data_IF_975458732527
#
_entry.id   IF_975458732527
#
_cell.length_a   1.000
_cell.length_b   1.000
_cell.length_c   1.000
_cell.angle_alpha   90.00
_cell.angle_beta   90.00
_cell.angle_gamma   90.00
#
_symmetry.space_group_name_H-M   'P 1'
#
loop_
_entity.id
_entity.type
_entity.pdbx_description
1 polymer ?
#
# COMPACT_ATOMS: atom_id res chain seq x y z
N UNK A 1 -34.81 36.66 89.82
CA UNK A 1 -34.22 36.60 89.19
C UNK A 1 -33.83 35.91 87.65
N UNK A 2 -34.02 36.51 86.40
CA UNK A 2 -33.89 36.28 85.26
C UNK A 2 -32.47 36.01 84.85
N UNK A 3 -31.92 34.98 84.19
CA UNK A 3 -31.14 34.82 83.12
C UNK A 3 -31.29 34.69 81.57
N UNK A 4 -31.13 35.37 80.78
CA UNK A 4 -31.50 36.18 79.68
C UNK A 4 -29.83 35.39 78.84
N UNK A 5 -29.73 34.24 77.92
CA UNK A 5 -29.46 33.23 77.30
C UNK A 5 -29.40 34.34 75.78
N UNK A 6 -28.28 35.04 75.35
CA UNK A 6 -27.95 35.42 74.27
C UNK A 6 -27.20 34.65 73.21
N UNK A 7 -28.22 33.93 72.49
CA UNK A 7 -28.02 32.67 71.22
C UNK A 7 -27.50 33.87 70.00
N UNK A 8 -25.91 33.51 70.10
CA UNK A 8 -25.28 34.43 69.04
C UNK A 8 -25.40 33.53 67.56
N UNK A 9 -26.15 33.96 66.38
CA UNK A 9 -26.26 33.45 65.17
C UNK A 9 -24.76 33.48 64.36
N UNK A 10 -23.77 32.69 63.80
CA UNK A 10 -22.86 32.43 63.05
C UNK A 10 -23.27 32.48 61.28
N UNK A 11 -23.34 33.79 60.56
CA UNK A 11 -23.43 33.56 59.19
C UNK A 11 -22.30 32.92 58.75
N UNK A 12 -22.46 31.90 57.98
CA UNK A 12 -21.21 31.59 57.23
C UNK A 12 -21.30 31.82 55.82
N UNK A 13 -20.71 32.54 55.15
CA UNK A 13 -21.06 33.11 53.91
C UNK A 13 -20.21 32.12 52.87
N UNK A 14 -20.90 31.28 51.68
CA UNK A 14 -20.48 30.56 51.20
C UNK A 14 -19.94 31.59 49.92
N UNK A 15 -18.52 31.62 50.00
CA UNK A 15 -17.39 31.77 48.38
C UNK A 15 -17.66 31.14 47.24
N UNK A 16 -19.06 31.45 46.55
CA UNK A 16 -18.63 30.48 45.26
C UNK A 16 -17.59 31.10 44.38
N UNK A 17 -16.57 30.15 44.33
CA UNK A 17 -15.11 30.47 43.48
C UNK A 17 -15.90 30.31 41.83
N UNK A 18 -15.78 30.86 41.03
CA UNK A 18 -16.43 30.12 39.26
C UNK A 18 -15.28 29.29 39.31
N UNK A 19 -15.85 28.03 39.10
CA UNK A 19 -15.15 26.84 38.48
C UNK A 19 -14.82 27.60 36.85
N UNK A 20 -13.51 27.39 35.97
CA UNK A 20 -13.39 28.32 35.28
C UNK A 20 -13.58 26.99 34.16
N UNK A 21 -14.15 26.19 33.36
CA UNK A 21 -14.71 25.29 32.60
C UNK A 21 -13.48 25.34 31.45
N UNK A 22 -11.99 25.05 31.87
CA UNK A 22 -11.00 25.06 30.69
C UNK A 22 -11.63 24.11 29.44
N UNK A 23 -12.62 24.91 28.34
CA UNK A 23 -12.83 24.13 27.20
C UNK A 23 -11.35 23.08 26.81
N UNK A 24 -10.66 22.41 27.09
CA UNK A 24 -9.73 21.78 26.16
C UNK A 24 -10.42 21.73 24.60
N UNK A 25 -9.36 22.74 24.31
CA UNK A 25 -9.60 23.07 22.68
C UNK A 25 -8.99 21.23 22.23
N UNK A 26 -10.08 20.35 21.92
CA UNK A 26 -9.75 19.14 21.09
C UNK A 26 -9.27 19.57 19.71
N UNK A 27 -7.44 20.19 19.82
CA UNK A 27 -6.59 19.98 18.85
C UNK A 27 -7.03 18.92 17.87
N UNK A 28 -7.48 19.59 17.04
CA UNK A 28 -8.31 18.62 15.72
C UNK A 28 -6.95 17.52 15.13
N UNK A 29 -6.84 16.79 15.76
CA UNK A 29 -6.06 15.73 15.17
C UNK A 29 -5.47 15.66 13.35
N UNK A 30 -5.03 15.85 13.17
CA UNK A 30 -4.25 15.51 11.58
C UNK A 30 -4.87 14.54 10.94
N UNK A 31 -6.25 14.33 10.24
CA UNK A 31 -6.83 13.30 9.62
C UNK A 31 -5.02 12.64 8.41
N UNK A 32 -4.72 11.72 8.78
CA UNK A 32 -4.16 10.79 7.70
C UNK A 32 -4.55 9.97 7.16
N UNK A 33 -4.09 10.44 5.88
CA UNK A 33 -4.84 9.65 4.71
C UNK A 33 -3.27 8.79 4.00
N UNK A 34 -3.28 7.43 3.94
CA UNK A 34 -2.29 6.49 2.82
C UNK A 34 -1.98 7.56 1.26
N UNK A 35 -0.96 8.21 1.16
CA UNK A 35 -0.49 8.19 -0.36
C UNK A 35 0.60 7.21 -1.38
N UNK A 36 1.53 6.27 -0.30
CA UNK A 36 1.95 5.74 -0.75
C UNK A 36 1.73 3.95 -0.14
N UNK A 37 1.62 3.15 -0.70
CA UNK A 37 2.12 2.05 0.19
C UNK A 37 2.52 0.48 -0.72
N UNK A 38 3.09 -0.40 0.00
CA UNK A 38 3.43 -1.56 -0.67
C UNK A 38 3.19 -3.10 0.03
N UNK A 39 2.87 -4.11 -0.40
CA UNK A 39 2.47 -5.13 0.42
C UNK A 39 3.64 -6.63 0.82
N UNK A 40 4.40 -5.91 2.00
CA UNK A 40 5.62 -6.78 2.60
C UNK A 40 5.36 -8.19 2.01
N UNK A 41 5.80 -8.88 2.66
CA UNK A 41 6.11 -10.53 2.50
C UNK A 41 7.69 -11.05 2.91
N UNK A 42 7.90 -12.23 3.25
CA UNK A 42 9.05 -12.85 3.93
C UNK A 42 10.28 -13.04 2.79
N UNK A 43 11.32 -12.47 2.60
CA UNK A 43 12.23 -12.54 1.78
C UNK A 43 12.68 -13.78 1.74
N UNK A 44 12.17 -14.56 0.97
CA UNK A 44 12.84 -16.30 0.84
C UNK A 44 14.05 -16.94 -0.03
N UNK A 45 14.41 -17.29 0.22
CA UNK A 45 15.71 -17.93 -0.74
C UNK A 45 16.78 -17.43 -0.79
N UNK A 46 18.23 -18.23 -0.83
CA UNK A 46 19.24 -17.56 -0.45
C UNK A 46 19.86 -16.31 -1.60
N UNK A 47 18.94 -16.29 -2.80
CA UNK A 47 19.38 -14.81 -3.60
C UNK A 47 18.51 -13.74 -2.87
N UNK A 48 17.47 -13.62 -1.91
CA UNK A 48 16.82 -12.52 -1.54
C UNK A 48 16.73 -12.28 -0.14
N UNK A 49 17.50 -12.91 0.94
CA UNK A 49 18.13 -12.50 2.08
C UNK A 49 19.42 -12.10 2.03
N UNK A 50 19.76 -10.61 2.17
CA UNK A 50 20.90 -9.68 2.00
C UNK A 50 21.56 -9.96 3.01
N UNK A 51 21.06 -10.15 4.38
CA UNK A 51 21.78 -10.08 5.74
C UNK A 51 22.26 -7.86 6.02
N UNK A 52 20.81 -7.66 5.63
CA UNK A 52 20.91 -6.32 5.94
C UNK A 52 21.31 -6.00 7.32
N UNK A 53 22.56 -5.53 7.43
CA UNK A 53 23.35 -5.51 8.94
C UNK A 53 24.47 -4.55 8.86
N UNK A 54 24.16 -3.45 9.79
CA UNK A 54 25.74 -2.63 9.27
C UNK A 54 25.65 -1.64 7.95
N UNK A 55 24.09 -1.36 7.41
CA UNK A 55 24.01 -0.50 6.27
C UNK A 55 23.02 0.36 5.44
N UNK A 56 22.81 1.22 5.57
CA UNK A 56 22.02 2.04 5.64
C UNK A 56 21.15 2.04 3.58
N UNK A 57 19.86 1.79 3.99
CA UNK A 57 19.12 1.98 3.15
C UNK A 57 18.11 3.21 2.69
N UNK A 58 18.35 3.74 1.08
CA UNK A 58 17.78 4.75 0.96
C UNK A 58 16.58 4.06 -0.94
N UNK A 59 15.44 4.12 0.42
CA UNK A 59 14.19 3.67 -0.66
C UNK A 59 13.07 4.69 -1.24
N UNK A 60 13.15 4.73 -2.65
CA UNK A 60 12.27 5.77 -3.45
C UNK A 60 10.93 5.42 -3.54
N UNK A 61 10.31 6.23 -2.95
CA UNK A 61 8.42 5.87 -2.87
C UNK A 61 7.69 6.98 -3.99
N UNK A 62 6.88 6.85 -5.54
CA UNK A 62 5.91 7.73 -5.45
C UNK A 62 4.97 8.25 -5.29
N UNK A 63 4.58 8.90 -4.15
CA UNK A 63 3.49 8.97 -3.47
C UNK A 63 2.69 9.80 -4.74
N UNK A 64 1.14 9.37 -4.10
CA UNK A 64 -0.12 9.51 -4.98
C UNK A 64 -0.54 10.46 -4.72
N UNK A 65 -1.11 11.67 -3.63
CA UNK A 65 -1.34 12.50 -2.85
C UNK A 65 -0.35 13.38 -2.64
N UNK A 66 -0.53 15.09 -2.02
CA UNK A 66 0.75 15.49 -1.08
C UNK A 66 -0.59 16.15 -0.19
N UNK A 67 0.69 16.63 0.76
CA UNK A 67 0.42 17.50 2.26
C UNK A 67 1.39 18.24 2.49
N UNK A 68 1.13 18.90 3.93
CA UNK A 68 2.06 19.50 4.59
C UNK A 68 3.05 18.89 5.65
N UNK A 69 2.80 17.54 6.02
CA UNK A 69 3.56 16.54 7.03
C UNK A 69 3.23 15.28 6.30
N UNK A 70 4.15 14.09 6.63
CA UNK A 70 3.62 12.87 6.53
C UNK A 70 4.54 12.45 7.37
N UNK A 71 4.32 10.74 7.35
CA UNK A 71 4.70 9.84 8.61
C UNK A 71 4.58 8.67 8.15
N UNK A 72 6.00 7.79 8.37
CA UNK A 72 6.49 6.67 7.59
C UNK A 72 6.13 5.54 8.15
N UNK A 73 5.56 4.77 8.00
CA UNK A 73 5.42 3.04 8.71
C UNK A 73 6.58 2.23 8.21
N UNK A 74 7.22 1.69 9.32
CA UNK A 74 8.50 0.42 9.04
C UNK A 74 7.40 -0.44 9.71
N UNK A 75 8.05 -1.43 8.90
CA UNK A 75 7.95 -2.84 9.26
C UNK A 75 8.89 -4.09 9.76
N UNK A 76 8.51 -4.93 10.27
CA UNK A 76 9.44 -6.05 10.67
C UNK A 76 7.89 -6.90 10.71
N UNK A 77 7.32 -7.28 10.12
CA UNK A 77 5.81 -8.47 9.95
C UNK A 77 6.49 -9.53 9.86
N UNK A 78 7.28 -9.85 9.06
CA UNK A 78 7.53 -11.83 8.67
C UNK A 78 9.60 -11.74 9.51
N UNK A 79 9.76 -10.45 10.55
CA UNK A 79 10.94 -10.42 11.11
C UNK A 79 10.85 -11.98 12.51
N UNK A 80 11.69 -13.03 12.28
CA UNK A 80 11.86 -13.71 13.25
C UNK A 80 12.93 -12.62 14.90
N UNK A 81 13.82 -11.47 14.59
CA UNK A 81 14.53 -10.99 15.68
C UNK A 81 13.38 -9.57 15.40
N UNK A 82 13.79 -8.91 16.62
CA UNK A 82 13.53 -7.56 16.78
C UNK A 82 14.41 -6.49 16.06
N UNK A 83 14.16 -5.65 15.27
CA UNK A 83 14.65 -5.10 13.93
C UNK A 83 14.71 -3.71 14.86
N UNK A 84 16.21 -3.12 14.74
CA UNK A 84 16.63 -1.64 15.38
C UNK A 84 17.22 -0.85 13.34
N UNK A 85 16.51 -0.04 13.39
CA UNK A 85 16.45 1.05 12.53
C UNK A 85 16.75 2.72 13.69
N UNK A 86 18.19 2.76 12.83
CA UNK A 86 18.13 4.29 13.59
C UNK A 86 18.89 5.30 12.43
N UNK A 87 18.65 6.53 12.84
CA UNK A 87 19.31 7.45 11.97
C UNK A 87 18.55 7.91 10.69
N UNK A 88 17.22 7.62 11.02
CA UNK A 88 16.10 7.92 9.53
C UNK A 88 15.84 8.86 9.50
N UNK A 89 15.92 9.03 7.65
CA UNK A 89 15.56 10.63 7.05
C UNK A 89 14.64 10.23 6.17
N UNK A 90 13.79 11.46 5.74
CA UNK A 90 13.06 11.47 4.28
C UNK A 90 13.23 13.14 4.10
N UNK A 91 13.17 12.82 2.33
CA UNK A 91 13.42 13.90 1.36
C UNK A 91 13.00 13.94 0.53
N UNK A 92 12.86 14.98 -0.40
CA UNK A 92 12.34 15.10 -1.94
C UNK A 92 13.64 13.83 -2.67
N UNK A 93 13.57 12.81 -3.47
CA UNK A 93 13.79 12.39 -4.87
C UNK A 93 14.56 13.51 -5.48
N UNK A 94 16.19 13.94 -5.90
CA UNK A 94 16.34 14.17 -7.31
C UNK A 94 17.04 13.42 -8.00
N UNK A 95 16.34 12.21 -7.90
CA UNK A 95 16.73 11.17 -8.91
C UNK A 95 18.13 10.66 -8.41
N UNK A 96 17.63 9.27 -9.05
CA UNK A 96 19.10 8.62 -8.33
C UNK A 96 18.99 8.38 -6.91
N UNK A 97 20.33 8.05 -6.74
CA UNK A 97 20.48 8.39 -4.84
C UNK A 97 20.79 9.11 -4.88
N UNK A 98 20.14 10.15 -5.18
CA UNK A 98 20.20 12.02 -4.42
C UNK A 98 19.04 12.50 -3.78
N UNK A 99 19.28 13.49 -2.89
CA UNK A 99 17.84 13.75 -2.37
C UNK A 99 18.11 15.34 -2.89
N UNK A 100 16.92 15.99 -2.80
CA UNK A 100 16.95 17.96 -2.79
C UNK A 100 17.30 18.26 -1.93
N UNK A 101 18.55 19.43 -2.06
CA UNK A 101 19.05 20.35 -1.41
C UNK A 101 18.10 21.13 -0.46
N UNK A 102 18.03 20.95 0.97
CA UNK A 102 17.50 21.50 1.89
C UNK A 102 15.80 20.88 2.26
N UNK A 103 15.47 19.59 1.67
CA UNK A 103 14.31 18.94 1.99
C UNK A 103 14.92 17.81 2.92
N UNK A 104 16.27 17.77 3.63
CA UNK A 104 16.24 16.36 4.07
C UNK A 104 16.02 16.78 5.88
N UNK A 105 14.88 15.23 6.01
CA UNK A 105 13.89 15.64 7.50
C UNK A 105 14.78 14.54 8.48
N UNK A 106 15.32 14.47 9.28
CA UNK A 106 15.56 13.97 10.65
C UNK A 106 13.84 13.04 10.83
N UNK A 107 14.01 11.85 10.84
CA UNK A 107 12.83 10.98 11.33
C UNK A 107 12.67 10.62 12.85
N UNK A 108 12.05 10.63 13.89
CA UNK A 108 12.05 10.49 14.90
C UNK A 108 10.48 9.11 15.65
N UNK A 109 10.54 8.73 16.57
CA UNK A 109 9.88 7.62 16.97
C UNK A 109 9.46 8.34 18.68
N UNK A 110 8.38 8.42 19.04
CA UNK A 110 8.22 9.21 20.08
C UNK A 110 9.24 9.98 20.85
N UNK A 111 10.10 11.07 19.18
CA UNK A 111 11.13 12.37 19.80
C UNK A 111 12.54 11.23 19.64
N UNK A 112 12.73 9.69 20.03
CA UNK A 112 13.92 9.53 19.94
C UNK A 112 14.53 8.97 18.03
N UNK A 113 15.79 9.41 17.73
CA UNK A 113 16.04 8.65 16.71
C UNK A 113 16.53 7.34 16.08
N UNK A 114 15.73 6.76 17.58
CA UNK A 114 16.11 5.07 17.27
C UNK A 114 14.89 4.17 17.39
N UNK A 115 14.48 3.11 17.11
CA UNK A 115 13.58 2.28 17.10
C UNK A 115 13.99 1.12 17.34
N UNK A 116 13.41 0.06 18.41
CA UNK A 116 13.24 -1.80 17.98
C UNK A 116 11.59 -1.87 17.40
N UNK A 117 11.75 -2.57 16.44
CA UNK A 117 10.55 -2.92 15.89
C UNK A 117 10.31 -4.50 16.51
N UNK A 118 9.19 -4.89 17.30
CA UNK A 118 9.06 -6.70 17.84
C UNK A 118 8.92 -6.89 16.54
N UNK A 119 9.23 -8.60 16.40
CA UNK A 119 8.48 -9.41 15.52
C UNK A 119 7.14 -9.08 15.18
N UNK A 120 6.80 -9.59 13.61
CA UNK A 120 5.20 -9.08 13.88
C UNK A 120 4.51 -7.85 13.39
N UNK A 121 5.72 -7.03 14.03
CA UNK A 121 5.12 -5.75 14.10
C UNK A 121 5.39 -4.45 12.73
N UNK A 122 4.16 -3.51 13.08
CA UNK A 122 4.60 -2.61 12.21
C UNK A 122 3.95 -0.92 12.75
N UNK A 123 5.16 -0.38 12.87
CA UNK A 123 5.02 1.27 13.53
C UNK A 123 5.16 2.39 12.79
N UNK A 124 4.81 3.35 13.22
CA UNK A 124 4.66 4.47 12.54
C UNK A 124 5.92 5.68 13.26
N UNK A 125 6.06 6.16 12.36
CA UNK A 125 7.00 7.73 13.04
C UNK A 125 6.37 8.35 13.67
N UNK A 126 6.95 9.67 14.02
CA UNK A 126 6.52 10.85 14.42
C UNK A 126 5.88 11.40 13.39
N UNK A 127 5.33 12.33 13.38
CA UNK A 127 4.92 13.47 12.35
C UNK A 127 6.24 14.20 11.95
N UNK A 128 5.93 14.33 10.41
CA UNK A 128 7.45 15.18 9.81
C UNK A 128 7.14 16.33 9.35
N UNK A 129 7.58 17.45 9.89
CA UNK A 129 7.03 18.68 8.86
C UNK A 129 7.63 18.64 7.43
N UNK A 130 7.41 18.12 6.45
CA UNK A 130 7.81 18.27 5.39
C UNK A 130 7.26 18.25 4.13
N UNK A 131 6.72 19.63 3.54
CA UNK A 131 5.64 19.40 2.71
C UNK A 131 5.99 18.77 1.26
N UNK A 132 5.09 18.04 0.57
CA UNK A 132 5.15 17.12 -0.43
C UNK A 132 4.09 17.21 -1.35
N UNK A 133 4.82 17.91 -2.31
CA UNK A 133 3.60 17.90 -3.73
C UNK A 133 2.98 16.34 -4.17
N UNK A 134 1.94 16.25 -4.97
CA UNK A 134 1.16 15.17 -5.03
C UNK A 134 2.43 14.74 -6.26
N UNK A 135 2.19 13.36 -6.38
CA UNK A 135 2.93 12.69 -7.41
C UNK A 135 4.23 12.66 -7.30
N UNK A 136 4.90 13.43 -6.10
CA UNK A 136 6.15 13.64 -6.10
C UNK A 136 6.94 12.08 -5.78
N UNK A 137 8.33 12.11 -5.82
CA UNK A 137 9.86 10.97 -5.63
C UNK A 137 9.78 11.67 -4.25
N UNK A 138 9.82 10.71 -2.75
CA UNK A 138 10.20 10.43 -1.70
C UNK A 138 11.25 9.73 -1.24
N UNK A 139 12.12 9.76 -0.53
CA UNK A 139 13.63 9.15 -0.47
C UNK A 139 13.52 9.35 1.34
N UNK A 140 13.52 8.02 1.31
CA UNK A 140 13.30 7.51 3.20
C UNK A 140 14.28 6.49 3.29
N UNK A 141 15.59 6.86 3.81
CA UNK A 141 16.76 6.36 4.17
C UNK A 141 17.02 5.99 5.44
N UNK A 142 17.32 4.85 5.91
CA UNK A 142 17.58 4.84 7.26
C UNK A 142 18.95 3.66 7.46
N UNK A 143 19.19 3.28 8.86
CA UNK A 143 20.72 3.22 8.79
C UNK A 143 19.58 1.96 9.79
N UNK A 144 20.24 0.38 9.26
CA UNK A 144 20.50 -0.96 10.18
C UNK A 144 21.82 -0.67 10.78
N UNK A 145 21.79 -0.58 11.90
CA UNK A 145 23.10 -0.87 12.73
C UNK A 145 23.17 -2.57 12.97
N UNK A 146 24.72 -3.06 12.71
CA UNK A 146 24.92 -4.50 13.07
C UNK A 146 23.87 -5.50 13.93
N UNK A 147 23.26 -5.82 14.12
CA UNK A 147 22.31 -6.64 14.01
C UNK A 147 22.37 -8.38 13.78
N UNK A 148 20.79 -9.01 14.84
CA UNK A 148 20.96 -10.41 14.37
C UNK A 148 19.81 -10.05 13.52
N UNK A 149 19.53 -11.27 12.25
CA UNK A 149 18.37 -10.94 11.54
C UNK A 149 18.16 -12.33 10.45
N UNK A 150 17.36 -12.88 11.10
CA UNK A 150 17.26 -14.63 10.26
C UNK A 150 15.86 -14.50 9.43
N UNK A 151 15.53 -13.32 9.48
CA UNK A 151 14.48 -13.45 8.43
C UNK A 151 14.11 -11.84 7.97
N UNK A 152 14.03 -11.26 6.89
CA UNK A 152 13.70 -10.24 6.46
C UNK A 152 12.10 -9.78 5.72
N UNK A 153 11.75 -8.84 6.43
CA UNK A 153 10.70 -8.10 5.46
C UNK A 153 10.59 -7.55 4.79
N UNK A 154 10.19 -7.96 3.33
CA UNK A 154 10.46 -7.16 2.01
C UNK A 154 9.33 -7.45 1.03
N UNK A 155 9.35 -6.21 0.08
CA UNK A 155 8.83 -6.41 -1.13
C UNK A 155 9.51 -6.75 -2.09
N UNK A 156 9.72 -7.68 -2.86
CA UNK A 156 10.63 -7.73 -4.00
C UNK A 156 10.52 -7.42 -4.98
N UNK A 157 9.74 -6.47 -5.67
CA UNK A 157 9.14 -6.07 -6.77
C UNK A 157 9.40 -4.46 -6.69
N UNK A 158 10.37 -3.68 -6.65
CA UNK A 158 9.88 -2.16 -6.38
C UNK A 158 9.41 -1.38 -7.65
N UNK A 159 10.06 -2.56 -9.06
CA UNK A 159 10.28 -1.48 -10.31
C UNK A 159 10.84 -0.37 -10.63
N UNK A 160 11.67 0.34 -9.29
CA UNK A 160 12.51 1.48 -9.15
C UNK A 160 13.57 0.97 -8.31
N UNK A 161 14.35 2.00 -8.49
CA UNK A 161 15.83 2.15 -8.11
C UNK A 161 15.89 2.30 -7.11
N UNK A 162 16.84 1.50 -5.82
CA UNK A 162 16.80 1.61 -4.56
C UNK A 162 18.09 1.16 -4.28
N UNK A 163 18.48 1.77 -2.90
CA UNK A 163 20.17 1.91 -3.22
C UNK A 163 20.07 1.23 -1.67
N UNK A 164 21.62 0.54 -1.55
CA UNK A 164 21.84 0.12 0.07
C UNK A 164 23.72 0.38 -0.34
N UNK A 165 24.13 0.79 1.12
CA UNK A 165 25.58 1.20 1.09
C UNK A 165 25.90 0.34 2.28
N UNK A 166 27.38 -0.18 2.64
CA UNK A 166 27.85 -0.03 3.80
C UNK A 166 27.88 1.03 5.09
N UNK A 167 27.74 0.87 5.87
CA UNK A 167 27.68 1.80 7.22
C UNK A 167 26.65 2.50 7.19
N UNK A 168 26.62 3.62 8.07
CA UNK A 168 26.11 4.74 8.37
C UNK A 168 26.25 6.32 7.34
N UNK A 169 24.89 6.00 6.14
CA UNK A 169 25.39 7.46 5.78
C UNK A 169 23.79 7.98 5.23
N UNK A 170 22.88 7.76 6.59
CA UNK A 170 21.81 7.75 6.30
C UNK A 170 21.25 9.57 5.68
N UNK A 171 22.19 10.59 6.30
CA UNK A 171 22.16 12.02 5.99
C UNK A 171 23.21 12.26 4.90
N UNK A 172 23.36 11.56 3.76
CA UNK A 172 24.10 11.79 3.04
C UNK A 172 23.11 12.46 2.15
N UNK A 173 23.58 13.53 1.13
CA UNK A 173 22.63 14.05 0.15
C UNK A 173 22.65 13.64 -1.52
N UNK A 174 23.84 12.52 -1.51
CA UNK A 174 24.02 11.41 -2.51
C UNK A 174 24.95 10.36 -2.08
N UNK A 175 23.96 9.40 -2.18
CA UNK A 175 24.58 7.92 -1.96
C UNK A 175 25.41 7.30 -3.29
N UNK A 176 26.59 7.86 -3.65
CA UNK A 176 26.87 7.60 -4.91
C UNK A 176 27.78 6.24 -5.23
N UNK A 177 28.02 5.69 -4.18
CA UNK A 177 28.93 4.73 -3.94
C UNK A 177 28.23 3.30 -3.70
N UNK A 178 26.65 3.49 -3.82
CA UNK A 178 25.82 2.78 -3.37
C UNK A 178 25.44 1.84 -4.16
N UNK A 179 25.12 0.19 -3.80
CA UNK A 179 24.60 -0.36 -4.77
C UNK A 179 22.98 -0.62 -4.80
N UNK A 180 22.34 -0.40 -5.98
CA UNK A 180 21.38 -0.51 -6.86
C UNK A 180 20.53 -1.91 -6.18
N UNK A 181 19.76 -1.37 -5.73
CA UNK A 181 18.60 -2.65 -5.55
C UNK A 181 16.97 -2.10 -6.20
N UNK A 182 16.36 -3.31 -6.35
CA UNK A 182 15.17 -3.04 -6.95
C UNK A 182 13.99 -3.82 -6.05
N UNK A 183 14.02 -3.36 -4.88
CA UNK A 183 13.26 -4.28 -3.77
C UNK A 183 13.30 -3.16 -2.30
N UNK A 184 11.96 -2.67 -2.12
CA UNK A 184 11.86 -2.17 -0.38
C UNK A 184 11.97 -2.95 0.69
N UNK A 185 12.92 -3.21 1.45
CA UNK A 185 12.87 -3.23 3.29
C UNK A 185 12.66 -2.73 4.04
N UNK A 186 11.69 -3.56 5.22
CA UNK A 186 11.08 -2.68 6.37
C UNK A 186 10.55 -1.44 6.27
N UNK A 187 10.34 -1.12 5.13
CA UNK A 187 9.01 0.10 4.31
C UNK A 187 7.88 -0.06 3.93
N UNK A 188 6.88 0.14 4.45
CA UNK A 188 5.84 -0.25 3.94
C UNK A 188 4.66 0.81 3.82
N UNK A 189 4.75 2.02 3.94
CA UNK A 189 3.79 3.11 3.64
C UNK A 189 4.55 4.35 4.07
N UNK A 190 3.89 5.63 3.55
CA UNK A 190 3.73 6.61 3.64
C UNK A 190 2.16 7.41 3.67
N UNK A 191 1.94 8.01 5.05
CA UNK A 191 0.65 8.95 4.83
C UNK A 191 1.06 10.35 5.01
N UNK A 192 0.50 11.27 4.32
CA UNK A 192 0.19 12.31 4.63
C UNK A 192 -0.75 13.26 5.25
N UNK A 193 -0.48 14.41 6.33
CA UNK A 193 -1.55 14.65 7.05
C UNK A 193 -2.08 15.73 5.72
N UNK A 194 -3.59 15.20 5.50
CA UNK A 194 -4.58 15.82 4.49
C UNK A 194 -5.67 16.58 4.46
N UNK A 195 -6.28 17.45 4.03
CA UNK A 195 -7.66 17.95 4.12
C UNK A 195 -8.40 17.47 4.65
N UNK A 196 -9.73 17.92 5.31
CA UNK A 196 -10.73 17.06 5.45
C UNK A 196 -11.16 16.83 4.11
N UNK A 197 -12.18 15.44 4.17
CA UNK A 197 -13.14 14.60 3.17
C UNK A 197 -11.95 13.71 2.21
N UNK A 198 -10.63 13.87 2.44
CA UNK A 198 -9.44 13.33 1.84
C UNK A 198 -9.58 11.30 2.20
N UNK A 199 -9.27 10.98 1.46
CA UNK A 199 -9.27 9.65 1.50
C UNK A 199 -8.49 8.64 0.45
N UNK A 200 -8.17 7.36 0.75
CA UNK A 200 -7.28 6.54 -0.13
C UNK A 200 -8.20 5.14 -0.72
N UNK A 201 -7.94 4.99 -1.84
CA UNK A 201 -8.35 3.68 -2.44
C UNK A 201 -6.79 2.71 -2.79
N UNK A 202 -7.25 1.51 -2.20
CA UNK A 202 -5.92 0.25 -2.25
C UNK A 202 -6.40 -0.77 -3.45
N UNK A 203 -5.68 -0.88 -3.93
CA UNK A 203 -5.44 -1.33 -4.87
C UNK A 203 -4.76 -3.24 -5.01
N UNK A 204 -5.46 -3.92 -4.83
CA UNK A 204 -5.20 -5.08 -3.99
C UNK A 204 -4.82 -6.31 -5.44
N UNK A 205 -3.72 -7.25 -5.25
CA UNK A 205 -3.72 -7.84 -6.94
C UNK A 205 -2.46 -8.67 -6.68
N UNK A 206 -2.35 -8.88 -7.60
CA UNK A 206 -1.38 -9.52 -8.61
C UNK A 206 0.10 -8.95 -8.44
N UNK A 207 1.07 -9.41 -9.86
CA UNK A 207 2.34 -8.98 -10.81
C UNK A 207 1.23 -7.51 -11.67
N UNK A 208 0.32 -8.03 -12.41
CA UNK A 208 -0.79 -7.30 -12.84
C UNK A 208 -0.92 -5.87 -12.18
N UNK A 209 -1.54 -5.93 -10.89
CA UNK A 209 -1.65 -4.53 -9.65
C UNK A 209 -0.24 -4.42 -9.13
N UNK A 210 0.73 -4.98 -9.06
CA UNK A 210 2.18 -4.73 -8.86
C UNK A 210 3.26 -3.93 -9.72
N UNK A 211 2.73 -4.35 -11.46
CA UNK A 211 3.25 -3.83 -12.47
C UNK A 211 4.11 -4.03 -13.26
N UNK A 212 4.03 -5.69 -13.70
CA UNK A 212 5.29 -6.50 -13.58
C UNK A 212 5.46 -6.01 -15.40
N UNK A 213 6.68 -6.20 -16.00
CA UNK A 213 6.78 -5.37 -17.14
C UNK A 213 6.22 -3.92 -17.45
N UNK A 214 5.90 -2.80 -17.01
CA UNK A 214 6.30 -1.55 -17.01
C UNK A 214 7.27 -1.40 -16.88
N UNK A 215 7.44 -0.02 -17.76
CA UNK A 215 9.02 0.52 -17.71
C UNK A 215 9.50 0.69 -16.62
N UNK A 216 10.96 -0.06 -16.12
CA UNK A 216 11.56 0.89 -14.69
C UNK A 216 11.47 2.10 -14.55
N UNK A 217 11.26 2.32 -13.35
CA UNK A 217 11.69 3.92 -12.56
C UNK A 217 10.06 4.78 -13.26
N UNK A 218 9.65 4.73 -14.60
CA UNK A 218 8.37 5.12 -15.16
C UNK A 218 7.28 5.55 -14.09
N UNK A 219 6.96 4.46 -13.30
CA UNK A 219 5.60 4.90 -12.93
C UNK A 219 4.37 4.50 -13.68
N UNK A 220 4.29 3.57 -14.48
CA UNK A 220 3.63 3.93 -15.57
C UNK A 220 2.72 2.25 -15.34
N UNK A 221 2.68 1.80 -13.91
CA UNK A 221 1.30 0.64 -13.40
C UNK A 221 -0.12 1.35 -13.52
N UNK A 222 -1.25 0.87 -13.65
CA UNK A 222 -2.39 1.24 -13.86
C UNK A 222 -2.69 1.85 -12.33
N UNK A 223 -2.38 1.66 -11.19
CA UNK A 223 -2.58 2.43 -10.07
C UNK A 223 -1.66 3.81 -10.19
N UNK A 224 -0.84 3.75 -10.75
CA UNK A 224 -0.10 5.19 -10.97
C UNK A 224 -0.79 5.82 -11.78
N UNK A 225 -1.25 5.49 -13.02
CA UNK A 225 -2.44 5.91 -13.99
C UNK A 225 -3.72 6.63 -13.67
N UNK A 226 -3.94 6.09 -12.71
CA UNK A 226 -5.40 6.28 -11.95
C UNK A 226 -4.84 7.57 -11.09
N UNK A 227 -3.80 7.33 -10.49
CA UNK A 227 -3.35 8.57 -9.20
C UNK A 227 -3.18 9.78 -10.45
N UNK A 228 -2.42 10.01 -11.07
CA UNK A 228 -2.47 11.16 -12.01
C UNK A 228 -3.82 11.27 -12.41
N UNK A 229 -4.88 10.24 -12.77
CA UNK A 229 -6.34 10.63 -13.39
C UNK A 229 -7.11 11.47 -12.44
N UNK A 230 -6.87 10.91 -10.75
CA UNK A 230 -7.56 11.08 -9.75
C UNK A 230 -7.08 13.11 -9.53
N UNK A 231 -5.52 12.75 -9.54
CA UNK A 231 -4.56 14.27 -9.33
C UNK A 231 -5.55 15.81 -10.46
N UNK A 232 -5.62 14.80 -11.35
CA UNK A 232 -5.73 15.91 -12.67
C UNK A 232 -7.51 16.48 -12.47
N UNK A 233 -8.31 15.95 -11.97
CA UNK A 233 -9.65 16.04 -11.70
C UNK A 233 -9.79 16.75 -10.50
N UNK A 234 -10.69 18.09 -10.42
CA UNK A 234 -10.44 19.09 -9.33
C UNK A 234 -11.42 18.06 -8.05
N UNK A 235 -12.04 17.14 -8.84
CA UNK A 235 -13.30 17.16 -7.63
C UNK A 235 -12.39 15.65 -7.02
N UNK A 236 -11.11 14.47 -7.28
CA UNK A 236 -10.96 13.74 -6.97
C UNK A 236 -9.11 13.95 -6.16
N UNK A 237 -8.73 15.23 -6.67
CA UNK A 237 -7.48 16.00 -6.25
C UNK A 237 -7.01 15.74 -4.73
N UNK A 238 -7.76 15.01 -3.69
CA UNK A 238 -7.72 14.71 -2.40
C UNK A 238 -7.95 13.29 -2.33
N UNK A 239 -7.48 12.32 -3.41
CA UNK A 239 -7.65 11.18 -3.01
C UNK A 239 -6.21 10.28 -3.15
N UNK A 240 -5.86 9.82 -2.42
CA UNK A 240 -4.66 8.93 -2.37
C UNK A 240 -4.56 7.48 -3.31
N UNK A 241 -4.29 6.80 -3.87
CA UNK A 241 -3.69 5.48 -4.43
C UNK A 241 -2.67 4.45 -3.55
N UNK A 242 -3.01 3.76 -3.21
CA UNK A 242 -2.15 2.64 -2.58
C UNK A 242 -2.04 1.62 -3.51
N UNK A 243 -0.86 1.14 -3.98
CA UNK A 243 -0.77 -0.25 -4.72
C UNK A 243 -0.02 -1.12 -4.02
N UNK A 244 -0.94 -2.37 -3.58
CA UNK A 244 -0.12 -3.27 -2.59
C UNK A 244 -0.61 -4.79 -3.11
N UNK A 245 -0.16 -4.76 -4.83
CA UNK A 245 0.03 -5.66 -5.77
C UNK A 245 1.42 -6.70 -5.23
N UNK A 246 1.48 -7.93 -5.30
CA UNK A 246 2.69 -8.86 -5.02
C UNK A 246 2.76 -9.98 -6.42
N UNK A 247 3.35 -9.36 -7.03
CA UNK A 247 3.72 -10.74 -8.25
C UNK A 247 3.63 -12.09 -8.20
N UNK A 248 2.87 -12.58 -9.03
CA UNK A 248 2.26 -14.53 -8.24
C UNK A 248 1.65 -14.42 -6.94
N UNK A 249 1.06 -13.06 -6.64
CA UNK A 249 -0.48 -13.78 -5.69
C UNK A 249 -1.26 -14.72 -5.96
N UNK A 250 -2.06 -15.25 -4.98
CA UNK A 250 -2.94 -15.65 -5.15
C UNK A 250 -4.16 -15.40 -4.17
N UNK A 251 -5.47 -15.57 -4.60
CA UNK A 251 -6.55 -15.33 -4.07
C UNK A 251 -6.66 -16.94 -2.36
N UNK A 252 -6.60 -17.82 -2.83
CA UNK A 252 -6.73 -18.49 -2.09
C UNK A 252 -5.28 -19.45 -1.35
N UNK A 253 -4.53 -19.46 -1.75
CA UNK A 253 -3.46 -20.33 -1.32
C UNK A 253 -1.91 -18.75 -1.66
N UNK A 254 -0.72 -19.33 -0.42
CA UNK A 254 0.06 -18.95 -0.43
C UNK A 254 0.99 -19.56 -1.33
N UNK A 255 1.51 -18.83 -1.95
CA UNK A 255 3.23 -18.78 -2.93
C UNK A 255 4.11 -17.86 -2.64
N UNK A 256 3.49 -16.71 -3.32
CA UNK A 256 4.18 -15.53 -3.69
C UNK A 256 4.16 -14.87 -2.18
N UNK A 257 4.57 -14.43 -1.31
CA UNK A 257 3.41 -13.83 -0.09
C UNK A 257 2.54 -14.42 0.34
N UNK A 258 1.76 -13.93 1.41
CA UNK A 258 0.30 -14.47 1.93
C UNK A 258 -1.06 -14.48 1.05
N UNK A 259 -1.57 -15.31 0.69
CA UNK A 259 -2.79 -15.03 0.18
C UNK A 259 -3.56 -14.12 0.16
N UNK A 260 -4.22 -13.58 -0.43
CA UNK A 260 -5.07 -12.21 -0.71
C UNK A 260 -5.98 -11.91 0.04
N UNK A 261 -6.92 -12.99 0.60
CA UNK A 261 -7.73 -13.12 1.72
C UNK A 261 -6.97 -12.79 3.26
N UNK A 262 -5.29 -13.88 3.20
CA UNK A 262 -5.26 -13.76 4.48
C UNK A 262 -4.43 -12.68 4.96
N UNK A 263 -4.32 -11.64 3.64
CA UNK A 263 -3.48 -10.35 4.18
C UNK A 263 -4.23 -9.07 3.52
N UNK A 264 -5.65 -9.26 3.92
CA UNK A 264 -6.68 -8.18 3.76
C UNK A 264 -6.75 -7.72 4.78
N UNK A 265 -6.54 -8.04 6.25
CA UNK A 265 -6.72 -6.80 7.37
C UNK A 265 -5.85 -6.03 7.16
N UNK A 266 -3.75 -6.72 7.03
CA UNK A 266 -3.29 -6.11 7.24
C UNK A 266 -2.46 -4.94 5.83
N UNK A 267 -3.13 -5.00 4.77
CA UNK A 267 -3.02 -4.76 3.30
C UNK A 267 -3.86 -3.51 2.49
N UNK A 268 -5.29 -3.91 3.74
CA UNK A 268 -6.37 -3.01 3.44
C UNK A 268 -6.94 -2.20 4.49
N UNK A 269 -7.60 -3.42 5.06
CA UNK A 269 -8.02 -2.49 5.85
C UNK A 269 -7.28 -1.85 7.00
N UNK A 270 -6.53 -2.17 7.41
CA UNK A 270 -5.50 -0.95 8.63
C UNK A 270 -4.65 0.33 7.53
N UNK A 271 -5.27 0.44 6.50
CA UNK A 271 -4.52 1.72 5.60
C UNK A 271 -5.00 2.59 6.33
N UNK A 272 -4.79 3.92 6.41
CA UNK A 272 -4.78 5.67 6.96
C UNK A 272 -5.88 5.98 5.72
N UNK A 273 -7.26 5.83 6.50
CA UNK A 273 -8.06 6.90 5.52
C UNK A 273 -8.68 5.93 4.46
N UNK A 274 -8.47 4.60 4.51
CA UNK A 274 -9.10 3.88 3.11
C UNK A 274 -10.57 3.98 3.03
N UNK A 275 -11.16 3.75 1.93
CA UNK A 275 -12.82 4.32 1.41
C UNK A 275 -12.89 2.89 0.13
N UNK A 276 -11.79 2.95 -0.31
CA UNK A 276 -12.68 1.69 -1.13
C UNK A 276 -11.46 0.70 -1.50
N UNK A 277 -11.42 0.05 -1.74
CA UNK A 277 -10.75 -1.54 -2.20
C UNK A 277 -11.09 -1.97 -3.82
N UNK A 278 -9.86 -1.62 -4.70
CA UNK A 278 -9.89 -2.71 -6.13
C UNK A 278 -9.27 -3.90 -5.49
N UNK A 279 -10.03 -4.67 -6.59
CA UNK A 279 -9.72 -6.30 -6.42
C UNK A 279 -8.83 -6.70 -7.34
N UNK A 280 -8.10 -6.89 -8.13
CA UNK A 280 -7.54 -7.63 -9.31
C UNK A 280 -6.87 -8.70 -8.73
N UNK A 281 -7.50 -9.81 -8.88
CA UNK A 281 -6.91 -11.15 -8.47
C UNK A 281 -7.43 -12.51 -9.15
N UNK A 282 -6.40 -13.46 -9.07
CA UNK A 282 -7.37 -14.89 -9.45
C UNK A 282 -6.27 -15.38 -10.03
N UNK A 283 -5.28 -14.62 -11.36
CA UNK A 283 -4.90 -15.22 -12.48
C UNK A 283 -4.10 -16.12 -12.29
N UNK A 284 -3.13 -16.58 -11.24
CA UNK A 284 -1.83 -16.81 -10.96
C UNK A 284 -2.87 -18.61 -10.14
N UNK A 285 -4.23 -18.50 -9.60
CA UNK A 285 -5.09 -19.72 -9.29
C UNK A 285 -5.32 -20.35 -9.94
N UNK A 286 -6.00 -19.66 -11.37
CA UNK A 286 -6.00 -19.80 -12.54
C UNK A 286 -4.99 -20.57 -13.42
N UNK A 287 -3.73 -19.85 -13.61
CA UNK A 287 -2.27 -20.49 -14.27
C UNK A 287 -2.23 -21.92 -13.74
N UNK A 288 -2.75 -22.19 -12.81
CA UNK A 288 -2.07 -23.90 -11.29
C UNK A 288 -2.65 -24.51 -12.55
N UNK A 289 -4.27 -24.77 -12.80
CA UNK A 289 -5.25 -25.30 -13.79
C UNK A 289 -4.47 -26.44 -14.76
N UNK A 290 -3.30 -25.12 -15.48
CA UNK A 290 -2.37 -26.13 -16.76
C UNK A 290 -1.84 -27.46 -15.88
N UNK A 291 -1.06 -27.30 -15.26
CA UNK A 291 -0.16 -27.94 -14.14
C UNK A 291 -0.96 -28.64 -12.62
N UNK A 292 -1.52 -29.70 -12.62
CA UNK A 292 -1.94 -29.45 -10.83
C UNK A 292 -0.96 -29.87 -10.07
N UNK A 293 -0.06 -29.65 -9.63
CA UNK A 293 0.79 -30.36 -8.80
C UNK A 293 0.64 -31.12 -7.54
N UNK A 294 -0.57 -30.25 -6.56
CA UNK A 294 -0.70 -30.58 -5.34
C UNK A 294 -2.38 -30.50 -5.29
N UNK A 295 -3.16 -31.12 -4.46
CA UNK A 295 -4.51 -30.69 -4.80
C UNK A 295 -5.20 -29.61 -4.66
N UNK A 296 -4.81 -28.29 -3.88
CA UNK A 296 -4.93 -27.53 -3.58
C UNK A 296 -4.68 -26.53 -4.43
N UNK A 297 -4.32 -26.90 -5.39
CA UNK A 297 -3.66 -26.21 -7.22
C UNK A 297 -5.26 -26.19 -8.43
N UNK A 298 -6.06 -27.58 -7.47
CA UNK A 298 -6.97 -27.45 -8.34
C UNK A 298 -8.34 -26.73 -8.66
N UNK A 299 -7.96 -25.49 -8.27
CA UNK A 299 -8.89 -24.45 -7.74
C UNK A 299 -10.25 -24.30 -8.73
N UNK A 300 -11.37 -24.35 -8.50
CA UNK A 300 -13.00 -23.77 -9.54
C UNK A 300 -12.99 -22.28 -9.36
N UNK A 301 -14.05 -21.94 -10.15
CA UNK A 301 -14.68 -20.48 -10.37
C UNK A 301 -15.25 -20.00 -9.00
N UNK A 302 -15.90 -21.63 -8.45
CA UNK A 302 -17.35 -21.13 -7.01
C UNK A 302 -16.26 -20.78 -6.38
N UNK A 303 -15.06 -21.41 -6.23
CA UNK A 303 -13.78 -21.54 -4.83
C UNK A 303 -13.44 -19.54 -5.18
N UNK A 304 -12.39 -19.27 -6.43
CA UNK A 304 -12.37 -18.21 -6.26
C UNK A 304 -13.09 -17.22 -6.24
N UNK A 305 -14.78 -17.22 -6.83
CA UNK A 305 -15.91 -16.55 -6.36
C UNK A 305 -15.80 -16.15 -4.80
N UNK A 306 -16.08 -17.27 -4.14
CA UNK A 306 -16.16 -16.90 -2.85
C UNK A 306 -15.03 -16.77 -1.84
N UNK A 307 -13.79 -16.89 -2.43
CA UNK A 307 -12.60 -16.01 -2.13
C UNK A 307 -12.78 -14.83 -2.28
N UNK A 308 -13.05 -14.08 -3.00
CA UNK A 308 -13.05 -12.43 -3.47
C UNK A 308 -14.57 -12.10 -2.78
N UNK A 309 -15.51 -12.59 -2.63
CA UNK A 309 -16.50 -12.30 -1.97
C UNK A 309 -16.01 -12.09 -0.18
N UNK A 310 -15.01 -12.89 0.14
CA UNK A 310 -14.95 -12.82 1.52
C UNK A 310 -14.11 -11.69 1.50
N UNK A 311 -13.04 -11.10 0.45
CA UNK A 311 -12.20 -9.78 0.39
C UNK A 311 -13.40 -8.44 0.59
N UNK A 312 -14.34 -8.81 -0.40
CA UNK A 312 -15.53 -7.75 0.07
C UNK A 312 -16.72 -7.65 0.70
N UNK A 313 -16.67 -8.42 1.45
CA UNK A 313 -17.82 -9.18 2.90
C UNK A 313 -16.41 -8.26 3.91
N UNK A 314 -15.16 -8.42 3.69
CA UNK A 314 -14.32 -8.03 4.74
C UNK A 314 -14.14 -6.32 4.51
N UNK A 315 -13.99 -5.95 3.58
CA UNK A 315 -14.27 -4.35 3.52
C UNK A 315 -15.07 -3.93 3.93
N UNK A 316 -16.39 -4.31 3.37
CA UNK A 316 -17.73 -3.95 4.21
C UNK A 316 -18.33 -4.10 5.12
N UNK A 317 -17.51 -5.05 6.18
CA UNK A 317 -17.56 -4.95 7.46
C UNK A 317 -16.73 -3.65 7.65
N UNK A 318 -15.77 -2.87 7.75
CA UNK A 318 -15.21 -1.71 7.57
C UNK A 318 -15.50 -0.57 7.15
N UNK A 319 -16.61 -0.49 6.64
CA UNK A 319 -17.45 0.66 5.84
C UNK A 319 -16.49 0.87 4.59
N UNK A 320 -15.88 -0.08 3.76
CA UNK A 320 -14.82 0.18 3.05
C UNK A 320 -15.95 -0.26 1.54
N UNK A 321 -15.64 0.28 0.28
CA UNK A 321 -16.24 0.00 -0.65
C UNK A 321 -15.75 -0.87 -1.81
N UNK A 322 -15.93 -2.36 -1.88
CA UNK A 322 -14.74 -3.02 -2.76
C UNK A 322 -15.42 -2.72 -4.48
N UNK A 323 -14.48 -2.46 -5.34
CA UNK A 323 -14.49 -2.72 -6.44
C UNK A 323 -14.28 -3.82 -7.13
N UNK A 324 -14.93 -4.70 -7.67
CA UNK A 324 -14.16 -5.89 -8.44
C UNK A 324 -13.89 -5.57 -9.65
N UNK A 325 -12.30 -5.84 -10.17
CA UNK A 325 -11.95 -6.07 -11.90
C UNK A 325 -11.84 -7.42 -12.50
N UNK A 326 -12.31 -7.04 -13.29
CA UNK A 326 -12.00 -8.16 -13.91
C UNK A 326 -10.83 -8.74 -14.75
N UNK A 327 -10.56 -9.89 -14.53
CA UNK A 327 -9.63 -10.81 -15.01
C UNK A 327 -9.28 -10.23 -16.14
N UNK A 328 -8.02 -9.52 -16.93
CA UNK A 328 -7.27 -9.92 -18.33
C UNK A 328 -7.12 -10.72 -19.22
N UNK A 329 -7.43 -11.09 -20.42
CA UNK A 329 -7.20 -11.64 -21.14
C UNK A 329 -5.55 -12.53 -20.84
N UNK A 330 -5.65 -14.10 -21.30
CA UNK A 330 -4.60 -14.31 -21.34
C UNK A 330 -3.56 -15.64 -22.21
N UNK A 331 -4.69 -15.33 -23.27
CA UNK A 331 -4.25 -16.67 -24.44
C UNK A 331 -3.24 -16.60 -24.83
N UNK A 332 -2.54 -17.95 -24.78
CA UNK A 332 -1.04 -17.56 -25.43
C UNK A 332 0.45 -17.42 -24.10
N UNK A 333 -0.56 -16.92 -22.35
CA UNK A 333 0.50 -16.90 -21.68
C UNK A 333 0.74 -18.63 -21.12
N UNK A 334 2.37 -18.58 -20.74
CA UNK A 334 2.99 -19.46 -20.67
C UNK A 334 2.28 -20.79 -19.75
N UNK A 335 1.43 -20.40 -18.74
CA UNK A 335 0.00 -21.13 -18.01
C UNK A 335 -1.19 -21.29 -18.30
N UNK A 336 -1.26 -20.65 -19.56
CA UNK A 336 -2.56 -20.70 -20.29
C UNK A 336 -3.27 -22.45 -20.46
N UNK A 337 -4.39 -22.67 -20.24
CA UNK A 337 -4.94 -23.62 -20.76
C UNK A 337 -6.47 -23.50 -21.06
N UNK A 338 -7.47 -24.34 -21.57
CA UNK A 338 -8.50 -24.43 -22.36
C UNK A 338 -9.89 -24.45 -20.94
N UNK A 339 -9.33 -25.13 -19.53
CA UNK A 339 -9.59 -25.22 -18.31
C UNK A 339 -9.68 -23.87 -17.56
N UNK A 340 -8.45 -23.24 -17.68
CA UNK A 340 -8.40 -22.16 -17.24
C UNK A 340 -8.90 -20.83 -17.86
N UNK A 341 -9.15 -20.62 -18.94
CA UNK A 341 -9.52 -19.78 -19.45
C UNK A 341 -11.46 -19.82 -19.46
N UNK A 342 -11.81 -21.03 -19.17
CA UNK A 342 -13.40 -21.24 -18.52
C UNK A 342 -13.72 -20.95 -17.30
N UNK A 343 -12.88 -21.44 -16.49
CA UNK A 343 -12.87 -20.23 -15.04
C UNK A 343 -12.22 -19.13 -15.00
N UNK A 344 -11.74 -18.40 -16.53
CA UNK A 344 -11.35 -17.18 -16.16
C UNK A 344 -12.62 -16.21 -16.13
N UNK A 345 -13.29 -16.92 -17.66
CA UNK A 345 -14.89 -16.61 -18.32
C UNK A 345 -15.94 -16.62 -16.75
N UNK A 346 -16.04 -17.76 -15.93
CA UNK A 346 -16.82 -17.62 -15.59
C UNK A 346 -16.41 -16.91 -14.21
N UNK A 347 -15.47 -16.57 -13.29
CA UNK A 347 -15.05 -15.95 -12.29
C UNK A 347 -15.47 -14.01 -13.01
N UNK A 348 -15.42 -14.42 -14.43
CA UNK A 348 -15.08 -12.60 -14.94
C UNK A 348 -16.71 -12.22 -15.54
N UNK A 349 -17.66 -13.54 -15.75
CA UNK A 349 -19.21 -13.13 -15.56
C UNK A 349 -19.86 -13.05 -13.98
N UNK A 350 -19.56 -13.77 -13.15
CA UNK A 350 -19.67 -13.60 -11.77
C UNK A 350 -19.53 -11.79 -11.41
N UNK A 351 -18.04 -11.36 -11.64
CA UNK A 351 -17.43 -10.40 -11.14
C UNK A 351 -18.85 -9.01 -11.54
N UNK A 352 -18.97 -9.19 -12.91
CA UNK A 352 -19.92 -8.39 -13.80
C UNK A 352 -21.33 -8.20 -13.03
N UNK A 353 -21.65 -9.64 -13.05
CA UNK A 353 -23.14 -10.02 -12.55
C UNK A 353 -23.63 -10.52 -11.14
N UNK A 354 -23.13 -10.71 -10.17
CA UNK A 354 -23.13 -11.63 -9.01
C UNK A 354 -23.89 -9.79 -7.98
N UNK A 355 -23.63 -8.55 -8.37
CA UNK A 355 -23.83 -7.67 -6.92
C UNK A 355 -22.88 -7.34 -5.89
N UNK A 356 -21.87 -8.65 -5.70
CA UNK A 356 -21.14 -8.46 -4.65
C UNK A 356 -20.63 -7.29 -4.09
N UNK A 357 -19.83 -6.65 -6.02
CA UNK A 357 -19.32 -5.44 -5.81
C UNK A 357 -20.37 -4.04 -6.01
N UNK A 358 -19.36 -2.52 -4.85
CA UNK A 358 -19.94 -1.68 -5.18
C UNK A 358 -19.91 -0.85 -6.59
N UNK A 359 -18.85 -1.63 -7.17
CA UNK A 359 -18.60 -0.90 -8.65
C UNK A 359 -18.06 -2.26 -9.53
N UNK A 360 -17.96 -2.08 -10.62
CA UNK A 360 -17.20 -3.16 -11.64
C UNK A 360 -16.45 -2.06 -12.39
N UNK A 361 -14.87 -2.33 -12.37
CA UNK A 361 -14.10 -2.34 -13.95
C UNK A 361 -14.12 -3.57 -14.87
N UNK A 362 -14.40 -2.94 -15.95
CA UNK A 362 -13.63 -4.30 -16.95
C UNK A 362 -12.57 -4.32 -17.59
N UNK A 363 -11.59 -4.73 -16.73
CA UNK A 363 -10.20 -4.90 -17.60
C UNK A 363 -10.39 -5.59 -18.53
N UNK A 364 -10.80 -6.55 -18.57
CA UNK A 364 -10.95 -7.84 -19.71
C UNK A 364 -11.30 -7.25 -20.88
N UNK A 365 -12.72 -6.34 -21.58
CA UNK A 365 -13.12 -5.33 -22.16
C UNK A 365 -11.78 -4.55 -22.78
N UNK A 366 -11.53 -3.52 -21.52
CA UNK A 366 -10.64 -2.58 -22.19
C UNK A 366 -9.21 -3.43 -22.66
N UNK A 367 -8.81 -4.72 -22.40
CA UNK A 367 -7.68 -5.14 -22.62
C UNK A 367 -7.78 -6.38 -23.63
N UNK A 368 -8.52 -6.93 -24.21
CA UNK A 368 -8.80 -7.93 -25.26
C UNK A 368 -8.86 -7.29 -26.44
N UNK A 369 -8.37 -8.38 -27.39
CA UNK A 369 -8.73 -8.52 -28.36
C UNK A 369 -9.83 -8.23 -29.21
N UNK A 370 -10.20 -7.53 -30.00
CA UNK A 370 -11.54 -7.70 -30.27
C UNK A 370 -12.05 -8.88 -31.26
N UNK A 371 -10.94 -9.45 -32.01
CA UNK A 371 -11.20 -10.44 -32.92
C UNK A 371 -10.81 -11.56 -32.33
N UNK A 372 -10.34 -11.96 -31.37
CA UNK A 372 -9.92 -13.13 -30.58
C UNK A 372 -9.83 -12.64 -28.72
N UNK A 373 -11.08 -12.54 -27.90
CA UNK A 373 -11.09 -11.76 -26.59
C UNK A 373 -10.31 -12.87 -25.70
N UNK A 374 -10.00 -14.06 -25.78
CA UNK A 374 -9.26 -14.73 -25.22
C UNK A 374 -7.91 -14.21 -25.44
N UNK A 375 -7.27 -13.29 -25.81
CA UNK A 375 -6.21 -12.55 -25.81
C UNK A 375 -5.64 -11.02 -25.94
N UNK A 376 -4.63 -10.65 -25.05
CA UNK A 376 -4.45 -9.71 -25.26
C UNK A 376 -4.91 -8.18 -26.94
N UNK A 377 -4.82 -7.65 -26.58
CA UNK A 377 -5.08 -6.34 -28.04
C UNK A 377 -3.26 -6.32 -27.89
N UNK A 378 -2.74 -6.98 -29.51
CA UNK A 378 -1.24 -6.83 -29.60
C UNK A 378 -0.91 -4.94 -29.26
N UNK A 379 -1.18 -4.09 -29.82
CA UNK A 379 -0.31 -3.19 -28.71
C UNK A 379 -0.30 -2.80 -27.63
N UNK A 380 -1.48 -3.85 -26.30
CA UNK A 380 -1.13 -3.84 -25.22
C UNK A 380 -0.29 -4.69 -24.49
N UNK A 381 -0.17 -5.96 -25.24
CA UNK A 381 0.70 -6.96 -24.68
C UNK A 381 2.52 -6.87 -24.72
N UNK A 382 2.70 -7.24 -23.74
CA UNK A 382 3.87 -7.26 -23.36
C UNK A 382 4.92 -8.29 -24.41
N UNK A 383 4.36 -9.40 -24.77
CA UNK A 383 4.82 -10.52 -25.49
C UNK A 383 5.24 -11.77 -25.33
N UNK A 384 4.72 -11.50 -23.50
CA UNK A 384 4.45 -13.23 -22.12
C UNK A 384 3.07 -13.37 -22.43
N UNK A 385 2.23 -12.75 -23.10
CA UNK A 385 0.53 -12.52 -23.26
C UNK A 385 0.00 -13.02 -21.63
N UNK A 386 0.67 -12.37 -20.76
CA UNK A 386 0.24 -12.44 -19.69
C UNK A 386 0.32 -11.01 -18.94
N UNK A 387 1.56 -10.13 -18.87
CA UNK A 387 1.30 -8.98 -18.30
C UNK A 387 1.41 -7.77 -19.50
N UNK A 388 0.45 -6.88 -19.19
CA UNK A 388 0.05 -5.32 -20.02
C UNK A 388 2.04 -5.16 -20.30
N UNK A 389 2.40 -3.87 -21.16
CA UNK A 389 3.61 -3.04 -21.37
C UNK A 389 2.58 -1.86 -20.80
N UNK A 390 3.28 -0.90 -21.16
CA UNK A 390 3.06 0.79 -20.61
C UNK A 390 1.43 0.83 -21.47
N UNK A 391 1.64 0.62 -22.76
CA UNK A 391 0.53 1.14 -23.30
C UNK A 391 -0.54 0.14 -22.66
N UNK A 392 -0.16 -0.58 -22.02
CA UNK A 392 -1.93 -1.94 -21.49
C UNK A 392 -2.04 -1.22 -20.22
N UNK A 393 -0.71 -0.96 -19.76
CA UNK A 393 -0.90 -0.56 -18.15
C UNK A 393 -2.08 0.79 -18.18
N UNK A 394 -1.83 1.84 -19.64
CA UNK A 394 -2.45 3.25 -19.70
C UNK A 394 -3.50 3.05 -20.22
N UNK A 395 -4.33 2.20 -20.99
CA UNK A 395 -5.05 1.78 -21.14
C UNK A 395 -6.05 1.19 -19.90
N UNK A 396 -5.66 0.59 -18.79
CA UNK A 396 -6.30 -0.06 -17.74
C UNK A 396 -6.32 0.76 -17.17
N UNK A 397 -5.62 2.08 -16.55
CA UNK A 397 -5.59 3.08 -15.48
C UNK A 397 -6.66 4.24 -16.30
N UNK A 398 -6.83 4.38 -17.50
CA UNK A 398 -7.72 5.12 -18.23
C UNK A 398 -8.85 4.98 -18.09
N UNK A 399 -9.34 3.98 -18.53
CA UNK A 399 -10.46 3.11 -18.90
C UNK A 399 -11.24 3.13 -17.45
N UNK A 400 -10.63 3.20 -16.41
CA UNK A 400 -11.41 3.48 -15.52
C UNK A 400 -12.69 4.41 -15.05
N UNK A 401 -13.66 4.07 -14.73
CA UNK A 401 -15.03 5.34 -14.60
C UNK A 401 -14.50 6.30 -13.15
N UNK A 402 -13.92 7.22 -13.04
CA UNK A 402 -13.79 7.84 -11.54
C UNK A 402 -15.05 7.90 -11.25
N UNK A 403 -16.88 7.93 -11.57
CA UNK A 403 -17.81 8.18 -10.94
C UNK A 403 -17.94 7.77 -9.69
N UNK A 404 -17.01 6.61 -10.16
CA UNK A 404 -17.46 4.94 -9.13
C UNK A 404 -16.97 5.36 -7.57
N UNK A 405 -15.67 6.62 -7.29
CA UNK A 405 -15.25 6.52 -5.96
C UNK A 405 -15.89 8.21 -5.70
N UNK A 406 -16.94 8.21 -6.38
CA UNK A 406 -17.80 9.56 -5.69
C UNK A 406 -19.39 9.08 -5.20
N UNK A 407 -19.51 8.14 -4.97
CA UNK A 407 -20.75 7.53 -4.29
C UNK A 407 -20.36 7.08 -3.04
#
# INVERSE_FOLDING_TARGET
MLNRCIRAVAFAALVTAPIAIACAQSGSHAQWVGTWATSPYLADGATNIRMLSGVTLREIAHISIGGAQLRIRFTNEFGQDPLTVSDAHVALSAGGSSIQPGSDHGITFGGASSVNIPQGAAIFSDPIALAVAPLADVAVTFYLPPQIMRAETYHGFADQDNFISMGDSANAADMAQATTISSWYFFDGIDVAAVPGSYSIVTLGDSITDGALSAHGANHRWPDILAARLQADPKFKNVGVLNVGIGGNRVLNETTGPSAISRIDRDVLSQSGVRYVMVLESINDIGRLKNVTVPWDGVTAEQLEWGLKQIADAAHEHGIKAIGATLTPYGGAGYWSDKGEQVREAVNNWIRTSGTFDGVVDFDKITQDAANPTHFNADFDSGDHLHPKDAGYQAMGSGIDLSIFGK
#
